data_IF_173804449678
#
_entry.id   IF_173804449678
#
_cell.length_a   1.000
_cell.length_b   1.000
_cell.length_c   1.000
_cell.angle_alpha   90.00
_cell.angle_beta   90.00
_cell.angle_gamma   90.00
#
_symmetry.space_group_name_H-M   'P 1'
#
loop_
_entity.id
_entity.type
_entity.pdbx_description
1 polymer ?
#
# COMPACT_ATOMS: atom_id res chain seq x y z
N UNK A 1 -8.63 8.55 -8.66
CA UNK A 1 -8.65 8.65 -7.35
C UNK A 1 -7.35 9.29 -6.87
N UNK A 2 -7.04 10.27 -5.78
CA UNK A 2 -6.33 10.97 -5.63
C UNK A 2 -5.73 9.70 -4.65
N UNK A 3 -4.12 9.70 -4.75
CA UNK A 3 -3.32 9.28 -4.03
C UNK A 3 -2.41 10.06 -2.41
N UNK A 4 -2.44 9.45 -1.98
CA UNK A 4 -1.63 9.98 -0.31
C UNK A 4 -1.31 8.91 -0.02
N UNK A 5 0.14 9.30 0.58
CA UNK A 5 0.63 8.32 1.42
C UNK A 5 1.38 8.95 3.01
N UNK A 6 0.96 8.18 3.77
CA UNK A 6 1.51 8.80 4.90
C UNK A 6 3.04 8.98 5.24
N UNK A 7 3.01 9.50 6.37
CA UNK A 7 4.57 10.44 6.45
C UNK A 7 5.54 8.65 6.59
N UNK A 8 4.86 7.46 7.43
CA UNK A 8 5.16 6.27 7.68
C UNK A 8 5.28 5.61 6.45
N UNK A 9 4.51 5.75 5.35
CA UNK A 9 4.86 4.74 4.41
C UNK A 9 5.68 5.54 3.31
N UNK A 10 5.70 7.10 3.01
CA UNK A 10 6.79 7.74 2.33
C UNK A 10 8.35 7.43 2.96
N UNK A 11 8.48 7.12 4.57
CA UNK A 11 9.67 6.92 5.28
C UNK A 11 10.12 5.57 4.46
N UNK A 12 9.09 4.53 4.30
CA UNK A 12 9.61 3.21 4.16
C UNK A 12 9.93 2.67 3.01
N UNK A 13 8.90 3.59 1.58
CA UNK A 13 9.39 3.61 0.60
C UNK A 13 10.69 4.33 0.10
N UNK A 14 11.38 5.20 0.73
CA UNK A 14 12.40 5.74 1.01
C UNK A 14 13.40 4.90 0.83
N UNK A 15 13.56 3.82 1.92
CA UNK A 15 14.54 2.82 2.31
C UNK A 15 14.42 1.40 1.71
N UNK A 16 13.25 1.73 0.27
CA UNK A 16 12.98 0.43 -0.21
C UNK A 16 13.93 0.79 -1.53
N UNK A 17 15.14 -0.64 -2.11
CA UNK A 17 16.24 -0.29 -3.40
C UNK A 17 14.94 0.28 -4.23
N UNK A 18 15.78 0.99 -5.64
CA UNK A 18 15.21 2.13 -6.15
C UNK A 18 14.32 0.91 -6.93
N UNK A 19 15.11 -0.55 -7.71
CA UNK A 19 14.59 -1.28 -8.62
C UNK A 19 12.99 -1.62 -7.72
N UNK A 20 13.01 -1.89 -6.21
CA UNK A 20 11.60 -2.37 -5.85
C UNK A 20 11.00 -1.19 -5.91
N UNK A 21 11.65 -0.07 -5.56
CA UNK A 21 10.44 1.33 -5.11
C UNK A 21 9.73 0.95 -7.05
N UNK A 22 10.58 0.84 -8.13
CA UNK A 22 9.37 0.61 -9.16
C UNK A 22 8.36 0.28 -9.04
N UNK A 23 8.63 -0.74 -8.84
CA UNK A 23 7.64 -1.94 -8.72
C UNK A 23 6.27 -1.68 -7.64
N UNK A 24 6.56 -0.95 -6.44
CA UNK A 24 5.70 -0.13 -5.79
C UNK A 24 4.97 0.64 -6.22
N UNK A 25 5.43 1.88 -6.99
CA UNK A 25 4.81 3.20 -8.05
C UNK A 25 3.97 2.59 -8.60
N UNK A 26 4.63 1.47 -9.49
CA UNK A 26 3.71 1.28 -10.65
C UNK A 26 2.16 -0.02 -9.67
N UNK A 27 2.74 -0.52 -9.03
CA UNK A 27 1.24 -1.22 -8.18
C UNK A 27 0.04 -0.09 -7.48
N UNK A 28 1.02 1.50 -7.07
CA UNK A 28 0.30 2.11 -6.42
C UNK A 28 -0.77 2.55 -7.88
N UNK A 29 -0.40 3.55 -8.90
CA UNK A 29 -0.61 3.31 -9.96
C UNK A 29 -1.50 2.61 -10.45
N UNK A 30 -1.73 1.55 -10.24
CA UNK A 30 -2.75 0.53 -10.73
C UNK A 30 -3.68 0.27 -9.72
N UNK A 31 -3.85 0.72 -8.39
CA UNK A 31 -4.46 0.89 -7.72
C UNK A 31 -5.62 2.60 -7.78
N UNK A 32 -5.05 3.53 -8.37
CA UNK A 32 -5.44 4.52 -8.20
C UNK A 32 -6.56 4.55 -9.22
N UNK A 33 -6.17 3.71 -10.06
CA UNK A 33 -7.28 3.24 -11.47
C UNK A 33 -8.11 1.87 -10.97
N UNK A 34 -7.73 1.28 -10.49
CA UNK A 34 -8.73 0.05 -9.50
C UNK A 34 -8.47 -0.60 -7.92
N UNK A 35 -9.21 0.42 -7.40
CA UNK A 35 -8.95 0.40 -5.86
C UNK A 35 -9.64 -0.38 -5.30
N UNK A 36 -10.64 -1.85 -6.14
CA UNK A 36 -11.07 -2.81 -5.10
C UNK A 36 -9.95 -3.80 -5.84
N UNK A 37 -8.58 -4.06 -6.28
CA UNK A 37 -8.02 -4.90 -6.56
C UNK A 37 -7.42 -5.35 -5.64
N UNK A 38 -7.25 -5.09 -4.40
CA UNK A 38 -6.55 -5.17 -2.96
C UNK A 38 -7.67 -5.96 -2.42
N UNK A 39 -7.15 -6.76 -1.31
CA UNK A 39 -8.13 -7.69 -0.60
C UNK A 39 -8.23 -6.82 0.86
N UNK A 40 -9.78 -7.03 1.01
CA UNK A 40 -9.95 -6.24 2.04
C UNK A 40 -9.68 -7.20 3.52
N UNK A 41 -9.47 -6.13 4.94
CA UNK A 41 -8.70 -6.79 6.03
C UNK A 41 -9.66 -6.70 6.89
N UNK A 42 -9.95 -7.95 7.66
CA UNK A 42 -11.03 -7.83 8.90
C UNK A 42 -10.75 -7.53 9.86
N UNK A 43 -11.42 -7.67 10.75
CA UNK A 43 -11.49 -7.66 12.17
C UNK A 43 -11.09 -6.12 12.54
N UNK A 44 -10.20 -5.70 13.74
CA UNK A 44 -9.78 -4.37 13.94
C UNK A 44 -8.86 -3.69 12.43
N UNK A 45 -8.75 -4.63 11.17
CA UNK A 45 -8.36 -3.69 10.45
C UNK A 45 -9.30 -3.61 9.18
N UNK A 46 -11.26 -3.24 9.84
CA UNK A 46 -12.05 -3.23 9.08
C UNK A 46 -11.96 -1.59 8.31
N UNK A 47 -12.20 -1.68 6.89
CA UNK A 47 -11.78 -0.47 6.17
C UNK A 47 -10.38 -0.35 5.66
N UNK A 48 -9.99 -1.15 5.57
CA UNK A 48 -8.28 -0.79 5.12
C UNK A 48 -8.26 -2.48 4.30
N UNK A 49 -7.18 -2.05 3.06
CA UNK A 49 -7.08 -3.04 2.19
C UNK A 49 -5.97 -3.75 2.60
N UNK A 50 -5.45 -4.70 2.04
CA UNK A 50 -3.86 -4.75 1.22
C UNK A 50 -3.65 -5.08 -0.02
N UNK A 51 -2.84 -4.97 -0.80
CA UNK A 51 -2.32 -5.51 -1.88
C UNK A 51 -0.68 -6.07 -1.89
N UNK A 52 -0.62 -6.87 -2.79
CA UNK A 52 0.60 -7.72 -2.64
C UNK A 52 1.27 -6.67 -4.20
N UNK A 53 2.95 -6.53 -3.95
CA UNK A 53 4.12 -5.92 -4.81
C UNK A 53 5.26 -7.02 -4.16
N UNK A 54 5.31 -8.35 -4.59
CA UNK A 54 6.38 -8.69 -4.23
C UNK A 54 7.70 -8.17 -4.52
N UNK A 55 8.58 -8.41 -2.92
CA UNK A 55 8.31 -9.41 -1.68
C UNK A 55 7.89 -8.20 -0.62
N UNK A 56 7.08 -7.08 -1.29
CA UNK A 56 6.11 -6.12 -0.32
C UNK A 56 4.73 -6.23 -0.30
N UNK A 57 4.40 -5.32 1.01
CA UNK A 57 2.62 -5.56 1.04
C UNK A 57 2.30 -4.36 1.34
N UNK A 58 1.49 -3.71 0.53
CA UNK A 58 0.93 -2.18 0.93
C UNK A 58 -0.20 -2.43 1.72
N UNK A 59 -0.64 -1.61 2.41
CA UNK A 59 -1.73 -1.71 3.37
C UNK A 59 -2.54 -0.07 2.93
N UNK A 60 -3.49 -0.16 2.16
CA UNK A 60 -3.93 1.12 2.26
C UNK A 60 -5.38 1.17 2.82
N UNK A 61 -5.78 2.52 2.85
CA UNK A 61 -7.28 2.96 3.89
C UNK A 61 -7.84 3.42 2.19
N UNK A 62 -9.45 2.95 2.19
CA UNK A 62 -10.01 3.83 0.68
C UNK A 62 -11.14 4.60 1.36
N UNK A 63 -10.92 5.52 0.82
CA UNK A 63 -11.72 6.66 1.48
C UNK A 63 -12.83 7.35 -0.16
N UNK A 64 -13.42 7.70 -0.33
CA UNK A 64 -14.32 8.50 -0.98
C UNK A 64 -14.09 8.77 -2.48
N UNK A 65 -12.86 9.57 -2.01
CA UNK A 65 -11.95 10.38 -3.45
C UNK A 65 -10.67 9.95 -3.78
N UNK A 66 -9.86 9.14 -2.61
CA UNK A 66 -8.46 8.87 -2.21
C UNK A 66 -8.34 7.70 -2.06
N UNK A 67 -6.71 7.03 -2.12
CA UNK A 67 -6.82 6.19 -1.34
C UNK A 67 -5.47 6.36 -0.54
N UNK A 68 -5.14 6.47 0.39
CA UNK A 68 -4.15 6.49 1.59
C UNK A 68 -3.53 5.37 1.92
N UNK A 69 -2.22 5.29 1.60
CA UNK A 69 -1.38 4.01 1.28
C UNK A 69 -0.82 4.77 3.02
N UNK A 70 -1.31 3.42 3.83
CA UNK A 70 -0.96 3.57 5.68
C UNK A 70 0.41 2.84 5.85
N UNK A 71 1.11 1.82 5.23
CA UNK A 71 2.49 1.11 5.25
C UNK A 71 2.80 0.78 3.75
N UNK A 72 3.84 0.08 3.33
CA UNK A 72 4.59 -0.41 2.20
C UNK A 72 5.78 -1.24 3.35
N UNK A 73 5.86 -2.65 3.68
CA UNK A 73 6.18 -3.16 4.06
C UNK A 73 7.05 -4.42 3.65
N UNK A 74 8.17 -5.50 3.76
CA UNK A 74 8.37 -6.25 3.34
C UNK A 74 7.66 -7.75 4.15
N UNK A 75 7.50 -8.87 3.23
CA UNK A 75 6.53 -9.41 4.21
C UNK A 75 6.85 -9.98 5.76
N UNK A 76 7.88 -10.05 5.93
CA UNK A 76 8.73 -10.58 6.92
C UNK A 76 8.13 -9.80 8.03
N UNK A 77 8.48 -8.09 7.84
CA UNK A 77 8.14 -7.27 9.03
C UNK A 77 6.48 -6.93 8.99
N UNK A 78 5.28 -7.46 8.15
CA UNK A 78 4.26 -7.32 8.94
C UNK A 78 3.23 -8.14 9.51
N UNK A 79 4.14 -9.30 9.83
CA UNK A 79 3.69 -10.48 10.65
C UNK A 79 4.21 -10.41 12.23
N UNK A 80 4.87 -9.32 12.57
CA UNK A 80 5.16 -9.94 13.74
C UNK A 80 4.15 -9.82 14.95
#
# INVERSE_FOLDING_TARGET
MKLDLTSRARKQLKKIPKREQKKIIHKLESLSQDSHSGKALEGEYKGMYSVRAWPYRIVYLLKKDSIVVLSIAHRQGIYK
#
